data_IF_099362537633
#
_entry.id   IF_099362537633
#
_cell.length_a   1.000
_cell.length_b   1.000
_cell.length_c   1.000
_cell.angle_alpha   90.00
_cell.angle_beta   90.00
_cell.angle_gamma   90.00
#
_symmetry.space_group_name_H-M   'P 1'
#
loop_
_entity.id
_entity.type
_entity.pdbx_description
1 polymer ?
#
# COMPACT_ATOMS: atom_id res chain seq x y z
N UNK A 1 -12.86 -7.79 -15.68
CA UNK A 1 -13.82 -7.04 -15.56
C UNK A 1 -15.16 -7.13 -15.50
N UNK A 2 -15.57 -7.92 -16.20
CA UNK A 2 -17.31 -8.36 -16.26
C UNK A 2 -17.76 -8.86 -14.83
N UNK A 3 -16.99 -9.84 -14.19
CA UNK A 3 -17.10 -10.20 -13.12
C UNK A 3 -17.50 -9.38 -12.20
N UNK A 4 -16.59 -7.98 -12.20
CA UNK A 4 -16.64 -6.86 -11.41
C UNK A 4 -18.12 -6.02 -11.70
N UNK A 5 -18.54 -5.50 -12.61
CA UNK A 5 -19.68 -5.27 -13.05
C UNK A 5 -20.90 -5.89 -13.23
N UNK A 6 -20.96 -7.34 -12.72
CA UNK A 6 -22.10 -8.36 -12.55
C UNK A 6 -22.21 -8.61 -11.48
N UNK A 7 -20.93 -8.34 -10.21
CA UNK A 7 -21.53 -8.55 -9.14
C UNK A 7 -21.82 -7.17 -8.39
N UNK A 8 -20.95 -6.27 -8.56
CA UNK A 8 -21.50 -4.60 -7.91
C UNK A 8 -21.38 -3.15 -8.85
N UNK A 9 -21.99 -3.75 -9.96
CA UNK A 9 -22.36 -2.30 -10.80
C UNK A 9 -21.08 -1.60 -11.12
N UNK A 10 -19.84 -2.02 -10.89
CA UNK A 10 -18.62 -1.33 -11.18
C UNK A 10 -16.92 -2.14 -11.85
N UNK A 11 -17.29 -1.83 -12.88
CA UNK A 11 -15.93 -2.84 -13.51
C UNK A 11 -14.18 -3.09 -13.02
N UNK A 12 -14.28 -2.29 -11.50
CA UNK A 12 -13.10 -1.54 -11.01
C UNK A 12 -13.09 -1.72 -9.90
N UNK A 13 -14.51 -2.20 -8.85
CA UNK A 13 -15.16 -2.12 -7.88
C UNK A 13 -13.69 -2.33 -6.39
N UNK A 14 -13.28 -1.42 -5.75
CA UNK A 14 -14.24 -0.26 -5.19
C UNK A 14 -14.11 1.11 -5.77
N UNK A 15 -12.76 1.16 -6.45
CA UNK A 15 -12.18 2.09 -7.04
C UNK A 15 -12.92 2.56 -8.21
N UNK A 16 -13.15 4.27 -8.73
CA UNK A 16 -13.83 5.17 -9.50
C UNK A 16 -14.99 4.85 -9.11
N UNK A 17 -15.75 5.10 -8.11
CA UNK A 17 -17.26 4.68 -7.93
C UNK A 17 -17.62 6.15 -7.97
N UNK A 18 -17.05 7.14 -8.34
CA UNK A 18 -18.22 8.67 -8.55
C UNK A 18 -18.63 8.67 -10.54
N UNK A 19 -17.43 7.54 -10.68
CA UNK A 19 -17.75 7.54 -12.14
C UNK A 19 -19.07 6.33 -11.80
N UNK A 20 -18.52 5.35 -11.55
CA UNK A 20 -19.48 3.99 -12.17
C UNK A 20 -20.55 3.97 -11.21
N UNK A 21 -20.49 4.57 -9.89
CA UNK A 21 -22.08 4.50 -9.17
C UNK A 21 -22.14 3.93 -8.72
N UNK A 22 -21.53 2.28 -8.13
CA UNK A 22 -21.55 1.29 -7.63
C UNK A 22 -22.98 1.74 -6.74
N UNK A 23 -24.20 1.04 -5.87
CA UNK A 23 -24.80 1.53 -4.96
C UNK A 23 -24.26 1.11 -3.61
N UNK A 24 -23.51 -0.03 -3.21
CA UNK A 24 -23.17 -0.74 -2.38
C UNK A 24 -21.71 -0.19 -1.68
N UNK A 25 -21.05 0.72 -1.81
CA UNK A 25 -20.16 2.54 -1.41
C UNK A 25 -20.55 3.60 -2.01
N UNK A 26 -20.35 4.37 -0.83
CA UNK A 26 -20.66 5.95 -1.18
C UNK A 26 -19.88 6.16 -2.52
N UNK A 27 -20.80 7.61 -2.94
CA UNK A 27 -20.13 7.95 -4.35
C UNK A 27 -18.83 8.56 -4.78
N UNK A 28 -18.47 8.08 -3.86
CA UNK A 28 -16.94 9.06 -3.61
C UNK A 28 -16.03 7.94 -4.41
N UNK A 29 -14.70 8.29 -4.75
CA UNK A 29 -14.03 7.56 -5.29
C UNK A 29 -12.98 6.63 -3.56
N UNK A 30 -13.19 5.45 -3.70
CA UNK A 30 -12.35 4.83 -2.68
C UNK A 30 -10.86 5.08 -2.74
N UNK A 31 -10.65 6.18 -2.51
CA UNK A 31 -8.82 6.06 -2.69
C UNK A 31 -8.43 6.80 -1.23
N UNK A 32 -7.39 6.12 -0.74
CA UNK A 32 -6.28 7.03 0.43
C UNK A 32 -5.86 8.57 0.10
N UNK A 33 -6.44 9.44 0.65
CA UNK A 33 -5.89 10.67 0.50
C UNK A 33 -4.88 11.22 1.17
N UNK A 34 -4.36 10.76 2.68
CA UNK A 34 -4.37 10.64 3.81
C UNK A 34 -2.57 11.78 3.33
N UNK A 35 -2.00 11.35 2.32
CA UNK A 35 -0.51 11.41 1.84
C UNK A 35 -0.32 12.26 0.52
N UNK A 36 -1.46 12.42 0.06
CA UNK A 36 -1.67 13.51 -1.21
C UNK A 36 -1.59 15.08 -0.24
N UNK A 37 -0.22 15.49 -1.28
CA UNK A 37 -0.15 17.55 -0.86
C UNK A 37 -1.17 17.92 -1.24
N UNK A 38 -1.52 19.04 0.09
CA UNK A 38 -2.70 19.74 -0.10
C UNK A 38 -2.12 20.99 -0.79
N UNK A 39 -0.80 21.29 -1.02
CA UNK A 39 -0.72 22.82 -1.29
C UNK A 39 0.18 22.69 -2.14
N UNK A 40 1.53 22.85 -2.91
CA UNK A 40 2.91 23.48 -3.34
C UNK A 40 3.71 23.39 -2.92
N UNK A 41 3.68 23.87 -1.60
CA UNK A 41 4.81 24.16 -0.45
C UNK A 41 5.11 22.36 -0.33
N UNK A 42 4.07 21.84 0.22
CA UNK A 42 3.88 19.85 0.51
C UNK A 42 4.77 19.27 -0.53
N UNK A 43 4.12 19.67 -1.79
CA UNK A 43 4.46 19.15 -3.10
C UNK A 43 5.79 19.17 -3.44
N UNK A 44 7.01 19.92 -3.12
CA UNK A 44 8.51 20.45 -3.21
C UNK A 44 9.26 19.86 -1.64
N UNK A 45 8.52 20.06 -0.79
CA UNK A 45 8.82 19.48 0.60
C UNK A 45 8.91 17.53 0.65
N UNK A 46 8.69 16.99 -0.17
CA UNK A 46 8.05 15.62 -0.11
C UNK A 46 9.77 15.03 -0.38
N UNK A 47 10.66 14.79 -1.38
CA UNK A 47 11.69 14.86 -1.91
C UNK A 47 12.59 14.91 -0.81
N UNK A 48 12.74 16.51 -0.67
CA UNK A 48 13.83 17.27 0.55
C UNK A 48 13.82 15.98 1.82
N UNK A 49 12.44 16.21 2.57
CA UNK A 49 11.85 15.64 3.57
C UNK A 49 12.27 14.15 3.65
N UNK A 50 11.99 13.24 2.57
CA UNK A 50 12.37 12.05 2.24
C UNK A 50 13.71 12.06 2.87
N UNK A 51 14.65 12.58 2.12
CA UNK A 51 16.31 12.43 1.93
C UNK A 51 16.64 13.07 3.56
N UNK A 52 16.42 13.82 4.39
CA UNK A 52 17.28 14.31 5.50
C UNK A 52 16.66 13.84 6.83
N UNK A 53 15.33 13.77 7.13
CA UNK A 53 14.94 13.39 8.04
C UNK A 53 13.55 11.82 8.41
N UNK A 54 14.27 11.34 9.00
CA UNK A 54 13.10 9.70 9.11
C UNK A 54 11.51 10.18 9.89
N UNK A 55 10.62 10.40 8.93
CA UNK A 55 9.24 10.63 9.16
C UNK A 55 8.36 10.16 8.16
N UNK A 56 6.85 10.44 9.09
CA UNK A 56 5.79 9.71 8.52
C UNK A 56 5.30 10.97 7.56
N UNK A 57 5.51 11.90 6.54
CA UNK A 57 4.88 12.37 5.97
C UNK A 57 3.90 11.74 4.71
N UNK A 58 4.71 11.00 4.06
CA UNK A 58 4.10 10.33 2.85
C UNK A 58 4.34 8.77 2.99
N UNK A 59 4.18 8.34 4.48
CA UNK A 59 4.59 6.82 4.94
C UNK A 59 3.92 6.83 6.17
N UNK A 60 3.36 5.66 6.38
CA UNK A 60 2.64 5.13 8.11
C UNK A 60 3.54 4.67 8.98
N UNK A 61 4.97 4.26 8.05
CA UNK A 61 5.95 4.16 9.31
C UNK A 61 7.08 5.12 9.08
N UNK A 62 7.53 5.25 9.88
CA UNK A 62 8.95 6.21 9.42
C UNK A 62 9.81 6.19 8.84
N UNK A 63 10.56 6.82 7.42
CA UNK A 63 11.38 6.86 6.51
C UNK A 63 12.19 7.25 6.65
N UNK A 64 13.30 7.19 5.91
CA UNK A 64 14.18 7.89 5.33
C UNK A 64 14.94 7.73 3.90
N UNK A 65 15.42 8.30 3.14
CA UNK A 65 15.57 7.61 1.44
C UNK A 65 16.08 8.90 0.77
N UNK A 66 17.43 9.03 0.71
CA UNK A 66 17.76 9.97 -0.39
C UNK A 66 17.56 10.13 -2.25
N UNK A 67 17.26 9.06 -2.35
CA UNK A 67 17.12 8.54 -3.79
C UNK A 67 16.02 9.44 -4.32
N UNK A 68 15.19 9.90 -4.22
CA UNK A 68 13.69 10.47 -4.25
C UNK A 68 14.62 11.72 -4.71
N UNK A 69 15.27 12.07 -3.45
CA UNK A 69 15.39 13.66 -3.65
C UNK A 69 16.89 13.84 -4.90
N UNK A 70 17.93 13.10 -5.15
CA UNK A 70 19.02 12.65 -5.91
C UNK A 70 18.71 12.32 -7.05
N UNK A 71 17.68 11.75 -7.21
CA UNK A 71 16.64 11.23 -8.69
C UNK A 71 16.12 12.84 -9.18
N UNK A 72 15.41 13.42 -8.78
CA UNK A 72 14.91 14.71 -8.96
C UNK A 72 15.86 15.58 -8.99
N UNK A 73 17.19 15.93 -8.81
CA UNK A 73 17.99 17.03 -8.61
C UNK A 73 18.45 16.24 -10.16
N UNK A 74 18.93 15.21 -10.24
CA UNK A 74 19.64 14.98 -11.23
C UNK A 74 19.12 14.86 -12.92
N UNK A 75 17.32 14.92 -12.79
CA UNK A 75 16.43 15.00 -13.33
C UNK A 75 16.32 16.43 -13.89
N UNK A 76 16.32 17.29 -13.11
CA UNK A 76 16.43 18.63 -13.23
C UNK A 76 17.47 18.81 -14.27
N UNK A 77 18.81 18.84 -13.32
CA UNK A 77 19.82 19.19 -13.94
C UNK A 77 20.41 18.54 -15.51
N UNK A 78 19.71 17.57 -15.93
CA UNK A 78 19.64 16.91 -17.41
C UNK A 78 18.87 17.61 -18.17
N UNK A 79 17.48 18.03 -17.76
CA UNK A 79 16.68 18.97 -18.74
C UNK A 79 17.55 20.18 -18.89
N UNK A 80 17.75 21.27 -17.50
CA UNK A 80 18.04 22.05 -17.81
C UNK A 80 19.42 22.31 -18.70
N UNK A 81 20.41 21.18 -18.63
CA UNK A 81 21.37 21.40 -19.32
C UNK A 81 21.15 20.81 -21.10
N UNK A 82 20.08 20.83 -21.34
CA UNK A 82 19.31 19.74 -22.63
C UNK A 82 18.86 21.24 -22.93
N UNK A 83 18.14 21.90 -22.17
CA UNK A 83 17.75 23.42 -23.09
C UNK A 83 18.80 24.21 -23.24
N UNK A 84 19.48 24.10 -22.79
CA UNK A 84 20.55 25.28 -22.66
C UNK A 84 21.78 24.81 -23.65
N UNK A 85 21.97 23.69 -23.93
CA UNK A 85 22.08 23.15 -25.39
C UNK A 85 21.30 23.79 -26.67
N UNK A 86 19.73 23.26 -26.58
CA UNK A 86 19.06 23.62 -27.54
C UNK A 86 19.13 25.58 -27.82
N UNK A 87 19.42 26.34 -26.78
CA UNK A 87 19.70 27.51 -26.86
C UNK A 87 20.67 28.40 -27.45
N UNK A 88 21.65 27.57 -26.72
CA UNK A 88 23.11 28.14 -27.71
C UNK A 88 22.91 27.25 -29.04
N UNK A 89 22.14 27.09 -29.39
CA UNK A 89 22.23 26.22 -30.93
C UNK A 89 23.73 25.16 -31.17
N UNK A 90 23.96 24.56 -29.97
CA UNK A 90 25.72 24.03 -30.04
C UNK A 90 25.19 22.54 -30.71
N UNK A 91 23.59 21.85 -31.11
CA UNK A 91 23.37 20.66 -31.10
C UNK A 91 22.07 20.35 -32.44
N UNK A 92 22.15 20.00 -33.17
CA UNK A 92 20.91 19.59 -34.00
C UNK A 92 20.75 17.80 -34.54
N UNK A 93 21.47 17.59 -33.65
CA UNK A 93 21.54 15.98 -33.71
C UNK A 93 21.19 15.11 -32.41
N UNK A 94 20.04 14.68 -32.31
CA UNK A 94 19.01 14.02 -31.20
C UNK A 94 19.02 15.31 -30.52
N UNK A 95 18.19 16.14 -30.37
CA UNK A 95 16.92 16.48 -29.43
C UNK A 95 16.71 15.78 -28.15
N UNK A 96 16.34 14.54 -28.02
CA UNK A 96 16.27 13.24 -27.93
C UNK A 96 16.95 12.37 -27.51
N UNK A 97 17.97 12.80 -26.09
CA UNK A 97 19.01 11.42 -25.80
C UNK A 97 17.93 10.72 -24.79
N UNK A 98 18.72 9.53 -24.41
CA UNK A 98 18.18 8.43 -23.81
C UNK A 98 18.39 9.49 -21.87
N UNK A 99 18.70 10.00 -21.58
CA UNK A 99 19.10 11.63 -20.07
C UNK A 99 17.61 11.75 -20.19
N UNK A 100 17.38 12.75 -21.65
CA UNK A 100 15.96 13.71 -21.51
C UNK A 100 14.76 13.18 -21.32
N UNK A 101 14.68 11.45 -21.67
CA UNK A 101 13.74 10.55 -21.59
C UNK A 101 13.60 10.27 -20.30
N UNK A 102 14.76 9.46 -19.50
CA UNK A 102 14.63 9.28 -18.18
C UNK A 102 14.60 10.04 -17.24
N UNK A 103 14.81 11.24 -17.44
CA UNK A 103 14.39 12.87 -16.79
C UNK A 103 12.89 13.27 -16.58
N UNK A 104 12.61 13.09 -17.98
CA UNK A 104 11.05 14.05 -18.06
C UNK A 104 10.03 12.49 -17.76
N UNK A 105 10.28 11.17 -17.84
CA UNK A 105 9.81 10.18 -17.32
C UNK A 105 9.64 10.43 -16.01
N UNK A 106 10.62 10.35 -15.39
CA UNK A 106 10.66 10.80 -13.62
C UNK A 106 9.98 11.79 -13.27
N UNK A 107 10.06 13.11 -13.86
CA UNK A 107 9.13 14.04 -13.09
C UNK A 107 7.68 14.10 -13.74
N UNK A 108 7.53 13.35 -14.49
CA UNK A 108 5.97 13.20 -15.00
C UNK A 108 5.28 11.96 -13.65
N UNK A 109 6.06 10.51 -13.84
CA UNK A 109 5.60 9.43 -12.42
C UNK A 109 5.63 10.92 -11.38
N UNK A 110 6.58 10.95 -10.83
CA UNK A 110 6.60 12.03 -9.83
C UNK A 110 5.77 13.14 -9.40
N UNK A 111 5.39 13.71 -10.53
CA UNK A 111 4.06 14.58 -10.65
C UNK A 111 2.75 13.65 -10.40
N UNK A 112 2.68 12.39 -11.57
CA UNK A 112 1.60 11.97 -11.22
C UNK A 112 1.25 11.10 -10.08
N UNK A 113 2.24 10.22 -9.47
CA UNK A 113 2.33 9.40 -8.54
C UNK A 113 2.14 10.46 -7.17
N UNK A 114 2.63 11.41 -7.00
CA UNK A 114 2.25 12.64 -6.00
C UNK A 114 0.73 12.69 -5.95
N UNK A 115 0.24 13.55 -7.11
CA UNK A 115 -1.21 13.96 -7.36
C UNK A 115 -2.35 12.65 -6.91
N UNK A 116 -2.01 11.55 -7.32
CA UNK A 116 -2.75 10.14 -7.28
C UNK A 116 -2.66 9.18 -5.72
N UNK A 117 -1.67 9.53 -5.33
CA UNK A 117 -1.62 8.68 -4.11
C UNK A 117 -0.93 9.60 -2.89
N UNK A 118 0.31 10.04 -3.23
CA UNK A 118 1.58 10.91 -2.13
C UNK A 118 1.80 9.43 -1.25
N UNK A 119 1.77 8.75 -1.63
CA UNK A 119 2.59 7.48 -0.79
C UNK A 119 3.73 6.70 -1.08
N UNK A 120 4.60 7.06 -0.37
CA UNK A 120 6.18 6.65 -1.04
C UNK A 120 6.74 4.81 -1.02
N UNK A 121 5.52 4.42 -0.44
CA UNK A 121 5.83 2.95 -1.07
C UNK A 121 5.23 2.52 -2.74
N UNK A 122 4.87 3.34 -3.10
CA UNK A 122 4.54 3.56 -4.50
C UNK A 122 5.62 4.38 -5.56
N UNK A 123 6.55 4.74 -5.33
CA UNK A 123 7.78 5.64 -5.36
C UNK A 123 8.75 4.60 -6.20
N UNK A 124 8.72 3.26 -6.05
CA UNK A 124 9.83 2.31 -6.19
C UNK A 124 10.27 2.86 -7.60
N UNK A 125 9.19 2.78 -8.57
CA UNK A 125 9.70 2.92 -10.02
C UNK A 125 10.76 3.98 -9.95
N UNK A 126 10.49 5.78 -9.06
CA UNK A 126 10.95 6.49 -9.09
C UNK A 126 12.45 6.12 -8.35
N UNK A 127 12.54 5.22 -7.58
CA UNK A 127 13.81 4.71 -6.50
C UNK A 127 15.01 4.49 -7.56
N UNK A 128 14.20 3.35 -8.51
CA UNK A 128 14.90 2.78 -10.04
C UNK A 128 15.95 3.64 -10.46
N UNK A 129 14.24 4.76 -11.54
CA UNK A 129 15.02 5.44 -12.13
C UNK A 129 16.18 6.35 -11.82
N UNK A 130 15.73 6.68 -10.81
CA UNK A 130 16.73 7.65 -9.84
C UNK A 130 18.27 7.43 -9.46
N UNK A 131 18.19 5.73 -9.04
CA UNK A 131 19.59 5.54 -8.76
C UNK A 131 19.78 4.81 -9.97
N UNK A 132 19.21 4.92 -11.42
CA UNK A 132 19.60 4.57 -12.74
C UNK A 132 20.60 5.79 -13.35
N UNK A 133 19.89 7.06 -13.34
CA UNK A 133 20.79 8.03 -13.36
C UNK A 133 21.77 8.42 -12.70
N UNK A 134 21.20 8.00 -11.37
CA UNK A 134 22.55 8.69 -10.55
C UNK A 134 23.62 7.85 -10.91
N UNK A 135 23.65 6.60 -11.64
CA UNK A 135 25.03 5.54 -11.99
C UNK A 135 25.72 6.19 -12.75
N UNK A 136 24.53 6.47 -13.96
CA UNK A 136 24.89 7.15 -15.31
C UNK A 136 25.88 8.28 -14.61
N UNK A 137 25.57 9.66 -14.17
CA UNK A 137 25.93 10.56 -13.53
C UNK A 137 27.53 10.36 -12.88
N UNK A 138 27.42 9.25 -11.80
CA UNK A 138 28.43 9.07 -11.41
C UNK A 138 29.69 8.41 -12.51
N UNK A 139 29.46 7.51 -13.57
CA UNK A 139 30.22 6.82 -14.59
C UNK A 139 30.64 8.19 -15.26
N UNK A 140 29.69 9.38 -15.89
CA UNK A 140 30.75 10.05 -16.09
C UNK A 140 31.48 11.32 -15.43
N UNK A 141 30.91 11.66 -14.24
CA UNK A 141 31.64 12.36 -13.40
C UNK A 141 33.29 11.34 -13.34
N UNK A 142 33.43 9.89 -13.04
CA UNK A 142 34.38 9.61 -12.93
C UNK A 142 35.58 9.63 -13.84
N UNK A 143 34.69 9.55 -15.66
CA UNK A 143 35.58 9.93 -16.87
C UNK A 143 36.43 11.03 -16.61
N UNK A 144 35.85 12.22 -16.17
CA UNK A 144 36.06 13.68 -15.73
C UNK A 144 37.30 13.74 -15.01
N UNK A 145 37.41 12.82 -13.57
CA UNK A 145 38.80 13.11 -13.09
C UNK A 145 39.77 11.71 -12.60
N UNK A 146 40.66 11.86 -11.88
CA UNK A 146 41.65 11.11 -11.92
C UNK A 146 40.94 9.27 -11.49
N UNK A 147 41.28 8.28 -11.38
CA UNK A 147 40.94 7.17 -11.29
C UNK A 147 40.25 6.84 -9.87
N UNK A 148 41.84 7.50 -9.34
CA UNK A 148 41.16 7.56 -7.59
C UNK A 148 40.71 8.36 -7.19
N UNK A 149 40.09 9.44 -7.31
CA UNK A 149 38.83 10.32 -6.99
C UNK A 149 38.34 10.05 -7.65
N UNK A 150 37.89 9.58 -8.86
CA UNK A 150 36.46 9.57 -9.21
C UNK A 150 36.09 7.81 -8.67
N UNK A 151 36.90 6.99 -8.09
CA UNK A 151 36.05 6.09 -7.34
C UNK A 151 36.15 6.04 -5.82
N UNK A 152 36.57 6.73 -5.12
CA UNK A 152 36.41 7.84 -4.13
C UNK A 152 34.92 8.56 -3.97
N UNK A 153 34.42 9.55 -5.33
CA UNK A 153 34.12 9.53 -5.36
C UNK A 153 32.53 8.94 -5.06
N UNK A 154 32.16 7.43 -5.92
CA UNK A 154 31.37 6.83 -6.39
C UNK A 154 30.88 6.09 -4.90
N UNK A 155 32.39 5.55 -4.35
CA UNK A 155 32.11 4.88 -3.16
C UNK A 155 31.58 5.48 -2.12
N UNK A 156 32.32 7.19 -1.71
CA UNK A 156 31.33 8.03 -0.82
C UNK A 156 29.79 8.25 -1.20
N UNK A 157 29.63 8.55 -2.62
CA UNK A 157 28.06 8.15 -2.75
C UNK A 157 27.26 7.53 -2.22
N UNK A 158 27.83 6.22 -2.76
CA UNK A 158 26.89 4.79 -2.64
C UNK A 158 26.57 4.60 -0.80
N UNK A 159 28.33 4.73 -0.19
CA UNK A 159 27.89 4.85 1.50
C UNK A 159 26.90 5.69 1.94
N UNK A 160 27.23 6.65 1.18
CA UNK A 160 26.32 7.76 2.43
C UNK A 160 24.85 7.62 1.59
N UNK A 161 24.11 6.70 0.73
CA UNK A 161 22.97 6.23 0.47
C UNK A 161 22.49 5.46 1.45
N UNK A 162 23.65 4.38 1.67
CA UNK A 162 23.54 3.61 2.96
C UNK A 162 23.20 3.39 3.93
N UNK A 163 23.86 4.76 4.50
CA UNK A 163 23.98 5.22 5.80
C UNK A 163 22.45 5.96 5.89
N UNK A 164 22.54 7.11 4.88
CA UNK A 164 21.13 7.91 5.08
C UNK A 164 19.76 7.12 5.10
N UNK A 165 20.12 6.10 4.20
CA UNK A 165 18.52 4.94 3.86
C UNK A 165 18.04 4.41 5.26
N UNK A 166 16.82 4.44 6.00
CA UNK A 166 16.35 3.97 7.19
C UNK A 166 15.26 3.42 6.14
N UNK A 167 14.99 2.07 6.30
CA UNK A 167 14.23 1.29 6.02
C UNK A 167 12.58 1.02 6.45
N UNK A 168 11.42 1.23 6.02
CA UNK A 168 10.36 1.07 7.00
C UNK A 168 10.20 -0.68 7.10
N UNK A 169 9.72 -1.06 8.53
CA UNK A 169 9.42 -2.05 8.48
C UNK A 169 7.76 -2.42 9.11
N UNK A 170 7.16 -3.19 8.04
CA UNK A 170 5.89 -3.28 8.35
C UNK A 170 5.78 -5.04 8.95
N UNK A 171 6.48 -5.68 9.71
CA UNK A 171 6.64 -7.21 10.10
C UNK A 171 6.99 -7.56 9.00
N UNK A 172 8.02 -8.38 8.60
CA UNK A 172 8.31 -9.70 8.17
C UNK A 172 8.08 -11.02 8.83
N UNK A 173 8.21 -12.25 8.20
CA UNK A 173 8.18 -13.58 8.63
C UNK A 173 9.62 -13.86 7.83
N UNK A 174 10.45 -14.40 8.65
CA UNK A 174 11.41 -15.07 8.45
C UNK A 174 11.47 -16.16 7.58
N UNK A 175 12.25 -16.26 6.62
CA UNK A 175 12.48 -16.77 5.48
C UNK A 175 13.33 -18.45 6.16
N UNK A 176 12.70 -19.37 6.46
CA UNK A 176 13.27 -20.08 7.25
C UNK A 176 12.92 -21.57 6.28
N UNK A 177 13.03 -21.51 4.74
CA UNK A 177 13.06 -22.52 4.10
C UNK A 177 11.49 -23.32 3.97
N UNK A 178 10.42 -23.00 4.69
CA UNK A 178 9.37 -23.87 4.77
C UNK A 178 8.14 -23.06 3.69
N UNK A 179 7.01 -23.82 3.25
CA UNK A 179 5.93 -22.94 2.99
C UNK A 179 5.61 -21.29 3.56
N UNK A 180 5.63 -20.38 2.62
CA UNK A 180 5.08 -19.17 3.38
C UNK A 180 3.96 -18.73 4.01
N UNK A 181 2.45 -19.64 3.28
CA UNK A 181 1.36 -19.69 3.91
C UNK A 181 1.44 -21.01 4.61
N UNK A 182 1.47 -20.87 6.15
CA UNK A 182 1.20 -21.96 7.06
C UNK A 182 0.84 -21.92 8.24
N UNK A 183 -0.71 -21.56 7.83
CA UNK A 183 -1.98 -21.26 8.42
C UNK A 183 -2.47 -22.37 9.41
N UNK A 184 -2.34 -22.55 10.20
CA UNK A 184 -3.15 -23.70 10.61
C UNK A 184 -4.36 -23.48 11.50
N UNK A 185 -5.29 -23.27 10.35
CA UNK A 185 -7.24 -22.94 10.69
C UNK A 185 -7.71 -24.26 11.10
N UNK A 186 -8.77 -23.87 12.10
CA UNK A 186 -9.28 -25.16 12.47
C UNK A 186 -10.79 -25.29 11.36
N UNK A 187 -10.68 -26.69 11.71
CA UNK A 187 -11.55 -26.91 10.94
C UNK A 187 -12.90 -26.90 11.67
N UNK A 188 -13.95 -26.22 10.96
CA UNK A 188 -15.70 -25.68 11.41
C UNK A 188 -16.26 -27.04 10.66
N UNK A 189 -17.73 -27.18 11.53
CA UNK A 189 -18.92 -27.77 11.25
C UNK A 189 -18.96 -27.24 9.69
N UNK A 190 -20.01 -28.59 8.73
CA UNK A 190 -19.86 -28.33 7.64
C UNK A 190 -21.65 -26.59 7.48
N UNK A 191 -21.01 -26.41 6.41
CA UNK A 191 -22.30 -24.94 6.24
C UNK A 191 -22.10 -23.73 7.47
N UNK A 192 -20.57 -23.74 7.94
CA UNK A 192 -20.01 -22.40 8.87
C UNK A 192 -20.53 -21.24 8.24
N UNK A 193 -20.66 -20.14 9.03
CA UNK A 193 -20.09 -18.86 8.12
C UNK A 193 -19.59 -18.32 9.32
N UNK A 194 -18.19 -17.09 8.91
CA UNK A 194 -17.15 -16.65 9.74
C UNK A 194 -17.60 -15.49 9.16
N UNK A 195 -17.68 -14.32 10.19
CA UNK A 195 -17.59 -12.90 10.40
C UNK A 195 -16.70 -12.80 10.85
N UNK A 196 -15.88 -11.64 10.21
CA UNK A 196 -14.74 -11.24 10.52
C UNK A 196 -15.33 -9.56 10.94
N UNK A 197 -14.63 -9.52 12.07
CA UNK A 197 -15.17 -7.65 13.02
C UNK A 197 -13.71 -7.08 13.21
N UNK A 198 -12.55 -7.25 12.63
CA UNK A 198 -11.43 -7.02 12.55
C UNK A 198 -10.77 -6.11 10.84
N UNK A 199 -10.16 -4.98 11.61
CA UNK A 199 -9.39 -4.77 10.73
C UNK A 199 -7.92 -4.86 9.79
N UNK A 200 -7.79 -5.56 10.26
CA UNK A 200 -6.60 -6.33 9.81
C UNK A 200 -6.62 -7.15 8.40
N UNK A 201 -5.90 -7.46 7.96
CA UNK A 201 -5.54 -7.68 6.16
C UNK A 201 -5.13 -9.14 6.48
N UNK A 202 -6.76 -9.74 6.61
CA UNK A 202 -7.13 -11.46 6.94
C UNK A 202 -8.01 -11.92 5.32
N UNK A 203 -7.98 -11.24 4.48
CA UNK A 203 -8.17 -11.70 3.44
C UNK A 203 -7.61 -13.42 2.63
N UNK A 204 -6.49 -13.04 2.71
CA UNK A 204 -5.49 -14.39 2.25
C UNK A 204 -6.03 -15.70 3.24
N UNK A 205 -6.82 -15.32 4.17
CA UNK A 205 -7.17 -16.55 5.28
C UNK A 205 -8.24 -17.53 4.55
N UNK A 206 -9.10 -16.63 3.71
CA UNK A 206 -10.58 -17.54 3.35
C UNK A 206 -10.18 -18.40 2.24
N UNK A 207 -9.50 -18.19 1.61
CA UNK A 207 -9.53 -19.76 0.67
C UNK A 207 -8.32 -20.65 0.90
N UNK A 208 -7.53 -20.48 2.33
CA UNK A 208 -7.04 -21.69 3.00
C UNK A 208 -7.85 -22.27 4.11
N UNK A 209 -8.96 -21.85 4.55
CA UNK A 209 -10.13 -22.42 5.45
C UNK A 209 -10.44 -23.65 4.99
N UNK A 210 -10.26 -24.70 5.81
CA UNK A 210 -10.85 -25.81 5.63
C UNK A 210 -12.76 -25.95 5.50
N UNK A 211 -13.02 -26.21 4.42
CA UNK A 211 -14.05 -26.94 4.31
C UNK A 211 -14.80 -25.80 3.73
N UNK A 212 -14.07 -24.74 3.09
CA UNK A 212 -14.99 -23.25 2.77
C UNK A 212 -15.78 -22.53 2.71
N UNK A 213 -15.68 -22.70 4.63
CA UNK A 213 -17.01 -22.07 5.15
C UNK A 213 -17.30 -20.61 4.75
N UNK A 214 -18.76 -19.75 4.68
CA UNK A 214 -19.14 -18.55 3.98
C UNK A 214 -18.36 -17.79 5.04
N UNK A 215 -18.13 -16.40 4.40
CA UNK A 215 -17.20 -15.74 5.09
C UNK A 215 -17.84 -14.09 4.88
N UNK A 216 -18.27 -13.18 5.57
CA UNK A 216 -18.43 -12.07 5.51
C UNK A 216 -17.22 -11.11 6.44
N UNK A 217 -16.65 -10.20 5.72
CA UNK A 217 -16.03 -9.20 6.68
C UNK A 217 -17.01 -7.99 6.79
N UNK A 218 -17.31 -8.04 7.95
CA UNK A 218 -17.76 -6.78 8.38
C UNK A 218 -17.44 -5.67 9.06
N UNK A 219 -16.02 -5.63 8.95
CA UNK A 219 -14.85 -4.55 9.27
C UNK A 219 -14.12 -4.36 8.32
N UNK A 220 -13.89 -3.39 7.41
CA UNK A 220 -12.68 -3.31 5.89
C UNK A 220 -12.38 -1.81 6.30
N UNK A 221 -11.46 -1.24 4.92
CA UNK A 221 -11.34 -0.40 5.16
C UNK A 221 -12.33 -0.05 3.77
N UNK A 222 -13.22 -0.86 3.28
CA UNK A 222 -14.34 -0.62 2.28
C UNK A 222 -15.57 0.15 3.06
N UNK A 223 -15.98 -0.77 4.22
CA UNK A 223 -17.15 -0.64 4.44
C UNK A 223 -16.97 -0.79 6.40
N UNK A 224 -17.55 -0.20 7.05
CA UNK A 224 -17.98 -0.18 8.51
C UNK A 224 -19.08 0.07 8.74
N UNK A 225 -19.45 0.18 10.28
CA UNK A 225 -20.68 0.24 10.90
C UNK A 225 -21.23 2.09 10.82
N UNK A 226 -20.06 2.71 10.24
CA UNK A 226 -20.25 4.69 10.02
C UNK A 226 -20.22 5.03 8.66
N UNK A 227 -20.01 3.67 7.77
CA UNK A 227 -19.67 4.26 6.51
C UNK A 227 -19.93 3.46 5.22
N UNK A 228 -20.68 3.69 4.18
CA UNK A 228 -20.75 2.48 2.98
C UNK A 228 -21.88 1.48 3.75
N UNK A 229 -22.57 2.11 5.08
CA UNK A 229 -23.60 1.23 4.87
C UNK A 229 -25.28 0.72 4.23
N UNK A 230 -24.60 1.07 2.54
CA UNK A 230 -25.62 -0.32 2.14
C UNK A 230 -24.95 -1.65 1.85
N UNK A 231 -23.39 -2.03 2.02
CA UNK A 231 -22.85 -2.87 1.87
C UNK A 231 -23.00 -3.81 3.09
N UNK A 232 -22.91 -2.96 4.29
CA UNK A 232 -22.83 -3.37 5.78
C UNK A 232 -24.64 -3.75 5.95
N UNK A 233 -25.55 -3.16 5.09
CA UNK A 233 -26.78 -4.02 5.21
C UNK A 233 -27.10 -5.35 4.69
N UNK A 234 -26.09 -5.43 3.52
CA UNK A 234 -26.35 -6.81 2.77
C UNK A 234 -25.54 -7.39 3.52
N UNK A 235 -24.33 -7.43 4.44
CA UNK A 235 -23.60 -8.22 5.61
C UNK A 235 -24.49 -8.84 6.28
N UNK A 236 -25.79 -8.25 7.07
CA UNK A 236 -26.24 -8.30 8.30
C UNK A 236 -27.47 -8.58 7.54
N UNK A 237 -28.20 -8.84 6.49
CA UNK A 237 -28.71 -9.79 5.96
C UNK A 237 -28.35 -11.14 5.31
N UNK A 238 -27.20 -11.29 5.12
CA UNK A 238 -26.84 -12.49 4.30
C UNK A 238 -26.34 -13.54 5.76
N UNK A 239 -26.16 -12.27 7.40
CA UNK A 239 -25.45 -12.83 8.68
C UNK A 239 -26.90 -13.78 9.34
N UNK A 240 -27.62 -12.69 8.92
CA UNK A 240 -29.32 -13.44 9.64
C UNK A 240 -29.79 -14.26 8.58
N UNK A 241 -29.69 -14.23 7.69
CA UNK A 241 -30.62 -15.32 6.66
C UNK A 241 -29.61 -16.49 6.31
N UNK A 242 -28.39 -16.78 7.26
CA UNK A 242 -27.27 -17.97 7.56
C UNK A 242 -28.50 -18.62 8.74
N UNK A 243 -28.15 -20.30 8.56
CA UNK A 243 -28.59 -21.22 9.39
C UNK A 243 -27.69 -21.76 9.73
N UNK A 244 -26.39 -22.02 9.81
CA UNK A 244 -25.44 -22.93 10.07
C UNK A 244 -25.12 -21.84 11.65
N UNK A 245 -23.94 -22.74 12.28
CA UNK A 245 -23.19 -22.46 13.32
C UNK A 245 -22.59 -21.02 12.85
N UNK A 246 -22.24 -19.67 13.54
CA UNK A 246 -21.44 -18.65 13.59
C UNK A 246 -20.83 -18.51 14.28
N UNK A 247 -19.59 -18.04 13.40
CA UNK A 247 -18.20 -17.79 14.25
C UNK A 247 -17.48 -16.28 13.91
N UNK A 248 -16.98 -15.66 14.97
CA UNK A 248 -16.39 -14.53 14.81
C UNK A 248 -14.87 -14.28 14.66
N UNK A 249 -14.23 -13.89 13.67
CA UNK A 249 -12.62 -13.85 13.78
C UNK A 249 -12.43 -12.34 13.94
N UNK A 250 -11.26 -12.29 15.09
CA UNK A 250 -11.38 -10.98 15.59
C UNK A 250 -9.85 -11.13 15.81
N UNK A 251 -9.19 -9.70 16.04
CA UNK A 251 -7.74 -9.25 16.60
C UNK A 251 -7.93 -9.65 17.95
N UNK A 252 -6.72 -10.29 18.67
CA UNK A 252 -6.61 -10.53 20.20
C UNK A 252 -6.04 -8.95 21.33
N UNK A 253 -6.13 -8.93 21.86
CA UNK A 253 -5.66 -7.80 22.92
C UNK A 253 -6.43 -6.39 22.30
N UNK A 254 -6.70 -6.42 21.23
CA UNK A 254 -7.55 -4.34 20.82
C UNK A 254 -9.14 -4.47 21.63
N UNK A 255 -9.12 -3.62 21.91
CA UNK A 255 -11.13 -3.29 22.48
C UNK A 255 -11.45 -3.14 21.26
N UNK A 256 -12.43 -4.15 21.44
CA UNK A 256 -13.66 -4.66 20.57
C UNK A 256 -14.28 -3.18 19.85
N UNK A 257 -13.99 -3.21 18.72
CA UNK A 257 -14.38 -1.93 18.02
C UNK A 257 -15.52 -2.19 16.85
N UNK A 258 -15.72 -3.46 17.19
CA UNK A 258 -16.85 -4.73 16.93
C UNK A 258 -18.15 -4.37 17.74
N UNK A 259 -18.49 -3.65 19.27
CA UNK A 259 -19.75 -3.42 19.65
C UNK A 259 -20.89 -2.97 18.43
N UNK A 260 -20.27 -1.73 17.95
CA UNK A 260 -21.17 -1.53 16.88
C UNK A 260 -21.43 -2.47 15.73
N UNK A 261 -20.49 -3.45 15.30
CA UNK A 261 -21.09 -3.97 14.27
C UNK A 261 -21.71 -5.78 14.70
N UNK A 262 -21.39 -6.24 16.17
CA UNK A 262 -21.74 -7.12 16.65
C UNK A 262 -23.54 -6.79 17.10
N UNK A 263 -24.21 -5.71 17.41
CA UNK A 263 -25.36 -5.67 17.86
C UNK A 263 -25.72 -4.86 16.40
N UNK A 264 -25.36 -4.37 15.26
CA UNK A 264 -26.31 -4.62 13.74
C UNK A 264 -26.04 -5.93 13.75
N UNK A 265 -25.23 -7.21 13.70
CA UNK A 265 -25.25 -8.20 13.20
C UNK A 265 -26.26 -8.86 14.38
N UNK A 266 -27.04 -8.41 15.21
CA UNK A 266 -27.46 -9.41 16.47
C UNK A 266 -27.04 -10.34 17.13
N UNK A 267 -25.56 -10.86 17.01
CA UNK A 267 -24.87 -11.67 17.66
C UNK A 267 -24.52 -11.52 18.62
N UNK A 268 -23.67 -12.34 19.72
CA UNK A 268 -23.11 -12.44 21.21
C UNK A 268 -22.67 -13.42 20.64
N UNK A 269 -20.74 -12.88 20.97
CA UNK A 269 -19.77 -13.68 20.68
C UNK A 269 -19.67 -14.43 22.27
N UNK A 270 -19.48 -15.66 22.50
CA UNK A 270 -19.11 -16.65 23.50
C UNK A 270 -17.29 -16.47 23.81
N UNK A 271 -16.99 -15.82 24.35
CA UNK A 271 -15.61 -15.14 24.84
C UNK A 271 -15.13 -17.06 25.11
N UNK A 272 -15.63 -17.67 25.94
CA UNK A 272 -15.29 -18.50 26.38
C UNK A 272 -14.74 -20.09 25.38
N UNK A 273 -15.19 -19.71 23.96
CA UNK A 273 -14.98 -20.62 23.15
C UNK A 273 -13.98 -20.43 21.96
N UNK A 274 -13.24 -18.79 22.11
CA UNK A 274 -12.04 -18.58 21.49
C UNK A 274 -11.12 -19.11 21.20
N UNK A 275 -10.80 -19.39 20.43
CA UNK A 275 -9.42 -20.21 19.63
C UNK A 275 -8.68 -19.23 19.42
N UNK A 276 -7.15 -18.83 19.78
CA UNK A 276 -5.91 -18.47 18.95
C UNK A 276 -5.89 -18.82 17.35
N UNK A 277 -5.23 -18.26 16.99
CA UNK A 277 -5.00 -18.61 15.28
C UNK A 277 -3.91 -18.70 15.00
N UNK A 278 -2.73 -19.83 14.64
CA UNK A 278 -1.61 -19.98 14.78
C UNK A 278 -1.60 -19.48 13.27
N UNK A 279 -0.85 -18.35 12.65
CA UNK A 279 -0.58 -17.62 11.60
C UNK A 279 1.11 -17.24 11.79
N UNK A 280 2.10 -17.12 10.56
CA UNK A 280 2.88 -16.57 10.88
C UNK A 280 3.34 -15.00 11.25
N UNK A 281 1.79 -14.63 10.46
CA UNK A 281 1.83 -13.27 11.00
C UNK A 281 1.82 -12.08 12.06
N UNK A 282 2.07 -11.34 12.47
CA UNK A 282 2.23 -10.94 13.89
C UNK A 282 1.19 -10.24 14.28
N UNK A 283 -0.04 -9.82 13.56
CA UNK A 283 -1.27 -9.63 14.59
C UNK A 283 -2.04 -10.83 15.10
N UNK A 284 -2.00 -11.00 16.30
CA UNK A 284 -2.54 -12.46 17.04
C UNK A 284 -3.89 -12.33 16.77
N UNK A 285 -4.76 -13.44 16.01
CA UNK A 285 -6.14 -13.54 15.86
C UNK A 285 -6.90 -14.46 16.50
N UNK A 286 -7.90 -14.64 16.93
CA UNK A 286 -8.42 -15.92 17.24
C UNK A 286 -9.86 -15.51 16.75
N UNK A 287 -10.61 -17.34 17.18
CA UNK A 287 -11.76 -17.49 16.54
C UNK A 287 -12.53 -17.66 17.82
N UNK A 288 -13.83 -17.53 17.87
CA UNK A 288 -15.00 -17.40 18.48
C UNK A 288 -16.04 -18.35 18.02
N UNK A 289 -16.93 -18.89 18.69
CA UNK A 289 -18.48 -19.38 18.45
C UNK A 289 -19.28 -17.86 18.72
N UNK A 290 -19.92 -17.70 17.98
CA UNK A 290 -21.31 -16.80 18.27
C UNK A 290 -22.73 -17.09 17.95
N UNK A 291 -23.79 -16.91 18.77
CA UNK A 291 -24.93 -16.82 18.82
C UNK A 291 -26.09 -15.89 18.70
N UNK A 292 -26.72 -16.07 17.85
CA UNK A 292 -28.02 -15.27 17.42
C UNK A 292 -28.57 -14.22 18.91
N UNK A 293 -29.00 -13.33 18.50
CA UNK A 293 -29.75 -12.50 19.52
C UNK A 293 -30.77 -12.29 18.95
#
# INVERSE_FOLDING_TARGET
MWKMYSSFDNPLFPYFNGVFKSPLIDSENARDVRFVPRNVITFFQFPVFSALVPNTLHSEIPLRDPRLLSGAVIAIGWIIAAAIRVLLRKSQRETWSLDLFMAAAYLLMYVVGLSFFGIYRYTIVLELLGAAMLFVALIRLRQRLSHADGLAVCTMTFLAIMVLTSWPDWGRVPLDGGPYFRNNLPGLPPSSLIVATTMEPIGYLVPQWPGNPAFYSALTNISGPTYNLRLQDEIVAGVLAHKGPIYILRAMGKPDDSKLVTSRLRISINDGTCRALEQPVPVPLEICEANRI
#
